data_IF_790520742680
#
_entry.id   IF_790520742680
#
_cell.length_a   1.000
_cell.length_b   1.000
_cell.length_c   1.000
_cell.angle_alpha   90.00
_cell.angle_beta   90.00
_cell.angle_gamma   90.00
#
_symmetry.space_group_name_H-M   'P 1'
#
loop_
_entity.id
_entity.type
_entity.pdbx_description
1 polymer ?
#
# COMPACT_ATOMS: atom_id res chain seq x y z
N UNK A 1 -3.24 11.86 -7.08
CA UNK A 1 -4.34 11.37 -7.57
C UNK A 1 -4.95 12.72 -8.34
N UNK A 2 -5.47 12.29 -9.59
CA UNK A 2 -6.43 13.39 -10.47
C UNK A 2 -7.56 13.24 -9.60
N UNK A 3 -8.38 14.63 -9.94
CA UNK A 3 -9.22 14.80 -9.60
C UNK A 3 -10.86 14.16 -9.97
N UNK A 4 -10.87 13.27 -11.24
CA UNK A 4 -11.65 12.39 -11.74
C UNK A 4 -11.49 11.26 -11.08
N UNK A 5 -10.42 10.85 -10.39
CA UNK A 5 -10.24 9.73 -9.79
C UNK A 5 -10.72 9.14 -8.68
N UNK A 6 -10.31 11.14 -7.84
CA UNK A 6 -10.59 11.14 -6.31
C UNK A 6 -12.42 11.05 -5.99
N UNK A 7 -13.38 11.39 -7.18
CA UNK A 7 -14.78 11.73 -6.92
C UNK A 7 -15.48 10.07 -6.78
N UNK A 8 -14.41 8.91 -6.66
CA UNK A 8 -14.60 7.57 -6.16
C UNK A 8 -14.22 7.00 -5.34
N UNK A 9 -13.89 8.38 -4.18
CA UNK A 9 -13.53 8.01 -2.95
C UNK A 9 -14.75 7.40 -1.75
N UNK A 10 -15.01 6.40 -1.50
CA UNK A 10 -15.61 5.94 -0.47
C UNK A 10 -15.09 5.88 0.47
N UNK A 11 -15.36 7.03 1.64
CA UNK A 11 -14.55 6.99 2.99
C UNK A 11 -15.76 5.99 3.77
N UNK A 12 -16.84 5.36 3.69
CA UNK A 12 -16.85 4.48 4.16
C UNK A 12 -16.70 3.03 3.72
N UNK A 13 -16.27 2.73 2.93
CA UNK A 13 -15.99 1.62 2.32
C UNK A 13 -16.94 0.45 2.06
N UNK A 14 -18.51 1.17 1.33
CA UNK A 14 -19.52 0.94 0.65
C UNK A 14 -19.51 -0.59 0.64
N UNK A 15 -18.75 -1.35 -0.18
CA UNK A 15 -18.67 -2.11 -1.20
C UNK A 15 -17.38 -3.36 -0.58
N UNK A 16 -17.22 -3.28 0.91
CA UNK A 16 -16.54 -4.17 1.26
C UNK A 16 -17.14 -4.98 1.50
N UNK A 17 -18.77 -4.98 2.19
CA UNK A 17 -19.43 -6.42 2.59
C UNK A 17 -19.56 -7.39 1.32
N UNK A 18 -19.40 -6.87 0.33
CA UNK A 18 -19.39 -7.57 -1.30
C UNK A 18 -17.97 -7.95 -1.80
N UNK A 19 -17.23 -8.06 -0.80
CA UNK A 19 -15.63 -8.69 -1.02
C UNK A 19 -15.55 -10.21 0.06
N UNK A 20 -14.87 -10.85 -0.83
CA UNK A 20 -14.96 -12.06 -0.59
C UNK A 20 -13.02 -12.18 -0.33
N UNK A 21 -12.69 -13.22 0.85
CA UNK A 21 -11.67 -13.35 1.01
C UNK A 21 -10.78 -14.33 -0.53
N UNK A 22 -11.87 -14.88 -1.40
CA UNK A 22 -10.94 -15.88 -2.23
C UNK A 22 -11.02 -14.78 -3.65
N UNK A 23 -11.66 -13.32 -2.98
CA UNK A 23 -11.16 -12.37 -4.56
C UNK A 23 -9.98 -12.29 -4.51
N UNK A 24 -9.11 -11.59 -3.02
CA UNK A 24 -8.54 -10.96 -2.76
C UNK A 24 -7.04 -11.97 -3.00
N UNK A 25 -7.49 -13.55 -2.80
CA UNK A 25 -6.28 -14.18 -2.89
C UNK A 25 -6.43 -14.68 -4.41
N UNK A 26 -6.70 -14.41 -5.39
CA UNK A 26 -7.40 -14.77 -6.75
C UNK A 26 -6.35 -13.65 -7.53
N UNK A 27 -6.76 -12.19 -6.86
CA UNK A 27 -6.03 -10.84 -6.94
C UNK A 27 -4.67 -10.75 -6.95
N UNK A 28 -4.16 -10.60 -5.61
CA UNK A 28 -3.22 -10.54 -5.12
C UNK A 28 -2.03 -12.17 -4.74
N UNK A 29 -2.47 -13.08 -4.41
CA UNK A 29 -2.21 -14.32 -4.19
C UNK A 29 -2.20 -14.79 -3.02
N UNK A 30 -2.35 -15.94 -2.15
CA UNK A 30 -2.74 -16.55 -1.37
C UNK A 30 -2.40 -15.64 0.16
N UNK A 31 -0.83 -15.33 0.44
CA UNK A 31 -0.27 -14.53 1.15
C UNK A 31 -0.57 -12.97 1.53
N UNK A 32 -0.75 -12.47 0.08
CA UNK A 32 -1.04 -11.12 0.69
C UNK A 32 -2.63 -10.92 0.42
N UNK A 33 -3.04 -11.92 -0.39
CA UNK A 33 -4.59 -11.67 -0.55
C UNK A 33 -5.43 -11.98 1.28
N UNK A 34 -4.63 -12.95 2.16
CA UNK A 34 -5.03 -12.71 3.46
C UNK A 34 -4.85 -11.98 3.70
N UNK A 35 -3.47 -11.29 3.89
CA UNK A 35 -3.25 -9.97 5.30
C UNK A 35 -4.10 -8.92 4.24
N UNK A 36 -4.37 -8.63 3.29
CA UNK A 36 -5.40 -7.43 2.24
C UNK A 36 -6.07 -7.77 3.12
N UNK A 37 -7.21 -8.95 3.12
CA UNK A 37 -8.63 -8.65 3.36
C UNK A 37 -8.35 -8.34 5.31
N UNK A 38 -7.51 -9.65 5.78
CA UNK A 38 -7.32 -8.90 7.03
C UNK A 38 -7.59 -7.49 7.79
N UNK A 39 -6.52 -6.84 6.97
CA UNK A 39 -6.31 -5.08 7.19
C UNK A 39 -7.33 -4.57 6.77
N UNK A 40 -8.20 -4.71 5.43
CA UNK A 40 -9.22 -4.25 4.92
C UNK A 40 -10.92 -3.88 5.99
N UNK A 41 -10.43 -5.64 6.36
CA UNK A 41 -11.89 -5.68 7.93
C UNK A 41 -11.28 -5.32 8.76
N UNK A 42 -10.31 -5.11 9.20
CA UNK A 42 -10.18 -4.26 10.51
C UNK A 42 -9.90 -2.68 10.41
N UNK A 43 -9.59 -2.19 9.25
CA UNK A 43 -10.19 -0.70 8.62
C UNK A 43 -11.95 -0.68 8.77
N UNK A 44 -12.51 -1.32 8.21
CA UNK A 44 -13.94 -1.42 8.15
C UNK A 44 -14.55 -1.43 9.63
N UNK A 45 -14.32 -2.39 9.81
CA UNK A 45 -14.56 -2.46 11.70
C UNK A 45 -14.40 -1.11 12.79
N UNK A 46 -13.54 -0.86 12.12
CA UNK A 46 -12.89 0.65 12.73
C UNK A 46 -13.52 1.97 11.88
N UNK A 47 -14.29 1.81 11.23
CA UNK A 47 -14.52 2.80 10.18
C UNK A 47 -14.61 4.29 10.69
N UNK A 48 -15.50 4.77 12.16
CA UNK A 48 -15.45 5.73 12.88
C UNK A 48 -14.44 5.99 13.74
N UNK A 49 -13.50 5.24 13.81
CA UNK A 49 -12.01 5.55 14.92
C UNK A 49 -10.84 5.76 14.22
N UNK A 50 -10.99 5.23 12.86
CA UNK A 50 -10.00 5.21 11.76
C UNK A 50 -9.86 5.92 11.18
N UNK A 51 -9.39 7.01 11.35
CA UNK A 51 -9.83 8.55 10.11
C UNK A 51 -8.58 8.52 9.04
N UNK A 52 -7.33 7.42 8.81
CA UNK A 52 -6.83 7.16 7.26
C UNK A 52 -7.69 6.85 6.79
N UNK A 53 -7.36 8.18 5.57
CA UNK A 53 -8.08 7.69 4.06
C UNK A 53 -7.21 7.38 3.19
N UNK A 54 -5.64 7.20 3.46
CA UNK A 54 -5.18 6.05 2.71
C UNK A 54 -5.08 4.96 2.54
N UNK A 55 -5.63 3.99 3.71
CA UNK A 55 -6.22 2.74 3.39
C UNK A 55 -7.58 2.76 2.57
N UNK A 56 -8.34 3.43 2.81
CA UNK A 56 -9.69 3.72 2.22
C UNK A 56 -9.45 3.80 0.52
N UNK A 57 -8.56 5.00 0.31
CA UNK A 57 -7.95 5.03 -1.22
C UNK A 57 -7.69 3.76 -1.81
N UNK A 58 -6.63 3.19 -1.15
CA UNK A 58 -6.62 1.87 -1.65
C UNK A 58 -6.96 0.87 -1.73
N UNK A 59 -8.21 1.13 -1.26
CA UNK A 59 -9.35 0.12 -1.04
C UNK A 59 -10.35 0.30 -2.20
N UNK A 60 -10.74 1.38 -2.52
CA UNK A 60 -11.19 2.35 -3.63
C UNK A 60 -10.36 2.29 -5.16
N UNK A 61 -9.05 1.77 -5.00
CA UNK A 61 -8.59 1.66 -6.50
C UNK A 61 -8.48 0.33 -6.95
N UNK A 62 -8.37 -0.65 -5.44
CA UNK A 62 -8.60 -2.00 -5.82
C UNK A 62 -10.03 -2.09 -6.64
N UNK A 63 -11.43 -1.83 -5.82
CA UNK A 63 -12.96 -2.06 -6.05
C UNK A 63 -12.93 -1.75 -7.64
N UNK A 64 -12.30 0.23 -8.15
CA UNK A 64 -13.00 0.02 -9.37
C UNK A 64 -11.54 -0.17 -10.08
N UNK A 65 -11.06 -1.66 -9.77
CA UNK A 65 -9.73 -1.58 -10.91
C UNK A 65 -8.89 -0.86 -11.65
N UNK A 66 -8.92 0.36 -10.40
CA UNK A 66 -7.60 1.41 -10.88
C UNK A 66 -6.01 0.92 -11.04
N UNK A 67 -5.27 1.71 -11.59
CA UNK A 67 -4.32 1.99 -12.26
C UNK A 67 -3.26 2.73 -11.38
N UNK A 68 -1.84 2.72 -10.95
CA UNK A 68 -1.00 3.14 -10.27
C UNK A 68 -0.43 3.56 -10.90
N UNK A 69 0.40 5.17 -11.36
CA UNK A 69 0.91 5.24 -12.63
C UNK A 69 2.76 5.59 -11.18
N UNK A 70 3.68 4.71 -11.47
CA UNK A 70 4.63 4.98 -10.90
C UNK A 70 6.41 5.12 -11.17
N UNK A 71 6.91 6.19 -11.33
CA UNK A 71 8.18 6.12 -11.94
C UNK A 71 8.94 4.92 -11.70
N UNK A 72 9.86 5.02 -12.81
CA UNK A 72 11.01 4.16 -12.86
C UNK A 72 11.88 3.88 -11.48
N UNK A 73 12.18 5.08 -11.47
CA UNK A 73 13.36 5.08 -10.43
C UNK A 73 12.38 5.70 -9.27
N UNK A 74 13.10 5.60 -7.58
CA UNK A 74 12.82 6.05 -6.86
C UNK A 74 13.22 8.04 -6.71
N UNK A 75 11.55 8.69 -6.61
CA UNK A 75 12.26 10.13 -6.31
C UNK A 75 11.83 10.66 -5.50
N UNK A 76 11.82 10.39 -4.17
CA UNK A 76 11.67 10.17 -2.79
C UNK A 76 11.96 9.68 -1.86
N UNK A 77 12.34 10.23 -0.32
CA UNK A 77 12.89 10.36 0.74
C UNK A 77 12.04 10.07 1.67
N UNK A 78 11.74 9.10 2.63
CA UNK A 78 10.70 9.68 3.63
C UNK A 78 11.76 9.92 4.80
N UNK A 79 11.98 10.98 5.36
CA UNK A 79 12.90 12.08 5.93
C UNK A 79 11.73 12.04 7.86
N UNK A 80 10.48 11.59 8.07
CA UNK A 80 9.88 11.19 8.90
C UNK A 80 10.30 10.10 10.18
N UNK A 81 11.14 9.37 9.42
CA UNK A 81 11.81 8.24 9.86
C UNK A 81 12.52 8.93 11.69
N UNK A 82 12.99 10.22 11.91
CA UNK A 82 13.35 10.26 13.38
C UNK A 82 11.99 11.49 13.78
N UNK A 83 11.74 10.68 14.86
CA UNK A 83 10.83 11.73 15.79
C UNK A 83 9.69 12.08 14.76
N UNK A 84 9.43 11.09 13.55
CA UNK A 84 7.58 11.48 12.79
C UNK A 84 6.68 10.87 13.84
N UNK A 85 5.26 11.24 13.33
CA UNK A 85 4.11 10.44 14.32
C UNK A 85 4.00 9.32 13.73
N UNK A 86 4.52 8.55 13.03
CA UNK A 86 4.56 6.57 12.79
C UNK A 86 5.72 5.92 13.15
N UNK A 87 7.08 6.80 13.72
CA UNK A 87 7.84 5.87 14.14
C UNK A 87 8.44 6.69 15.13
N UNK A 88 9.09 5.51 16.10
CA UNK A 88 9.85 5.54 17.35
C UNK A 88 10.75 5.36 17.18
N UNK A 89 11.83 6.27 17.76
CA UNK A 89 13.56 6.32 17.47
C UNK A 89 13.57 4.98 17.98
N UNK A 90 14.58 4.65 17.17
CA UNK A 90 14.90 3.50 16.37
C UNK A 90 14.14 2.44 15.92
N UNK A 91 13.60 2.33 15.16
CA UNK A 91 12.47 2.05 14.08
C UNK A 91 13.29 2.02 12.67
N UNK A 92 13.41 1.06 11.91
CA UNK A 92 14.06 0.54 11.20
C UNK A 92 13.58 1.01 9.77
N UNK A 93 13.43 2.00 8.81
CA UNK A 93 12.96 2.55 7.44
C UNK A 93 13.59 1.47 6.66
N UNK A 94 12.46 0.64 6.50
CA UNK A 94 12.47 -0.62 5.36
C UNK A 94 13.18 0.21 4.30
N UNK A 95 12.97 1.73 3.84
CA UNK A 95 12.88 2.16 2.77
C UNK A 95 14.39 2.53 2.55
N UNK A 96 15.49 2.86 3.73
CA UNK A 96 16.42 3.64 4.41
C UNK A 96 17.57 3.31 3.07
N UNK A 97 17.67 2.14 2.35
CA UNK A 97 18.63 1.77 1.35
C UNK A 97 18.00 2.33 -0.29
N UNK A 98 16.96 2.97 -0.79
CA UNK A 98 16.84 3.25 -1.71
C UNK A 98 17.57 4.86 -2.19
N UNK A 99 18.33 4.67 -3.34
CA UNK A 99 18.98 5.58 -3.72
C UNK A 99 17.81 6.53 -4.37
N UNK A 100 17.64 8.03 -4.41
CA UNK A 100 17.16 9.23 -4.96
C UNK A 100 17.34 8.93 -6.01
N UNK A 101 16.57 8.30 -7.59
CA UNK A 101 17.42 8.43 -8.40
C UNK A 101 16.90 10.30 -9.14
N UNK A 102 16.74 10.02 -10.41
CA UNK A 102 16.84 11.60 -11.41
C UNK A 102 15.51 11.38 -12.20
N UNK A 103 14.76 12.07 -12.38
CA UNK A 103 13.82 12.28 -13.42
C UNK A 103 14.85 12.70 -14.80
N UNK A 104 14.35 11.98 -16.13
CA UNK A 104 14.72 11.91 -17.29
C UNK A 104 14.16 12.90 -18.19
N UNK A 105 14.14 13.84 -18.48
CA UNK A 105 13.59 14.97 -19.26
C UNK A 105 14.30 14.70 -21.08
N UNK A 106 13.00 14.15 -21.93
CA UNK A 106 11.31 14.19 -21.98
C UNK A 106 10.80 13.25 -20.90
N UNK A 107 9.54 13.35 -20.63
CA UNK A 107 9.33 12.60 -20.13
C UNK A 107 8.92 11.56 -21.05
N UNK A 108 8.87 10.08 -20.77
CA UNK A 108 8.42 9.20 -21.49
C UNK A 108 6.52 8.46 -20.81
N UNK A 109 5.77 8.85 -21.20
CA UNK A 109 4.51 8.07 -20.59
C UNK A 109 4.32 6.58 -21.26
N UNK A 110 3.49 5.31 -21.07
CA UNK A 110 3.30 4.44 -21.84
C UNK A 110 2.23 4.85 -22.62
N UNK A 111 1.92 4.80 -23.70
CA UNK A 111 0.77 5.00 -24.11
C UNK A 111 -0.41 3.94 -24.56
N UNK A 112 -0.21 2.72 -23.42
CA UNK A 112 -0.63 1.76 -23.10
C UNK A 112 -0.90 1.93 -21.77
N UNK A 113 -2.18 1.68 -21.31
CA UNK A 113 -3.03 1.88 -19.74
C UNK A 113 -2.96 0.44 -19.46
N UNK A 114 -1.84 0.30 -18.77
CA UNK A 114 -2.15 -1.76 -19.20
C UNK A 114 -0.96 -2.09 -17.44
N UNK A 115 -1.60 -3.01 -16.50
CA UNK A 115 -0.76 -3.34 -15.48
C UNK A 115 0.62 -4.19 -15.76
N UNK A 116 1.43 -3.48 -15.33
CA UNK A 116 2.75 -4.21 -15.44
C UNK A 116 2.87 -5.08 -14.33
N UNK A 117 2.50 -6.58 -14.80
CA UNK A 117 2.65 -7.62 -13.89
C UNK A 117 4.29 -8.02 -13.03
N UNK A 118 5.09 -7.28 -13.88
CA UNK A 118 6.86 -7.45 -13.45
C UNK A 118 6.33 -6.43 -11.89
N UNK A 119 6.20 -4.87 -12.24
CA UNK A 119 6.38 -4.33 -11.00
C UNK A 119 5.31 -4.83 -10.12
N UNK A 120 4.82 -5.10 -10.50
CA UNK A 120 2.88 -5.48 -9.89
C UNK A 120 3.54 -6.52 -8.58
N UNK A 121 4.61 -7.59 -9.22
CA UNK A 121 4.73 -8.74 -8.41
C UNK A 121 6.07 -8.20 -7.72
N UNK A 122 6.83 -7.12 -7.96
CA UNK A 122 8.03 -6.26 -6.99
C UNK A 122 7.41 -5.53 -5.83
N UNK A 123 6.38 -4.66 -6.08
CA UNK A 123 5.39 -4.16 -5.55
C UNK A 123 4.64 -4.99 -3.87
N UNK A 124 4.18 -6.38 -4.26
CA UNK A 124 3.79 -7.30 -3.54
C UNK A 124 4.88 -7.85 -2.57
N UNK A 125 6.24 -8.25 -3.44
CA UNK A 125 6.84 -8.77 -2.53
C UNK A 125 7.42 -7.78 -1.65
N UNK A 126 7.75 -6.30 -1.95
CA UNK A 126 8.04 -5.09 -0.76
C UNK A 126 6.97 -4.88 0.34
N UNK A 127 5.70 -5.13 0.00
CA UNK A 127 4.50 -5.61 1.02
C UNK A 127 4.47 -6.49 1.82
N UNK A 128 4.65 -7.54 1.16
CA UNK A 128 5.46 -8.87 2.39
C UNK A 128 5.99 -8.46 3.39
N UNK A 129 7.78 -7.55 2.81
CA UNK A 129 8.78 -7.64 3.45
C UNK A 129 8.38 -6.53 4.35
N UNK A 130 8.06 -5.73 4.22
CA UNK A 130 7.41 -4.59 5.48
C UNK A 130 6.72 -4.87 6.81
N UNK A 131 5.45 -6.02 5.93
CA UNK A 131 4.75 -6.80 7.08
C UNK A 131 5.61 -7.97 7.65
N UNK A 132 6.82 -8.60 7.26
CA UNK A 132 7.37 -9.34 8.37
C UNK A 132 8.12 -8.91 9.32
N UNK A 133 8.77 -7.48 9.07
CA UNK A 133 9.36 -6.85 9.50
C UNK A 133 8.25 -6.54 10.57
N UNK A 134 7.08 -5.92 10.48
CA UNK A 134 6.43 -5.71 11.66
C UNK A 134 6.20 -6.70 12.59
N UNK A 135 5.97 -7.95 11.88
CA UNK A 135 5.43 -8.84 12.50
C UNK A 135 6.94 -9.48 13.42
N UNK A 136 7.67 -9.40 12.97
CA UNK A 136 9.45 -9.33 13.92
C UNK A 136 9.33 -8.91 15.10
N UNK A 137 9.27 -7.77 15.44
CA UNK A 137 9.31 -6.63 16.23
C UNK A 137 8.27 -6.96 16.97
N UNK A 138 6.82 -7.16 17.40
CA UNK A 138 6.00 -7.53 17.80
C UNK A 138 6.17 -8.98 18.45
N UNK A 139 6.97 -9.99 18.08
CA UNK A 139 7.10 -11.05 18.53
C UNK A 139 8.33 -11.00 19.43
N UNK A 140 9.29 -10.40 19.08
CA UNK A 140 10.61 -9.79 20.01
C UNK A 140 9.74 -8.97 21.08
N UNK A 141 8.81 -8.30 20.64
CA UNK A 141 8.37 -7.28 22.27
C UNK A 141 7.95 -8.43 23.43
N UNK A 142 7.47 -9.53 22.93
CA UNK A 142 6.25 -10.30 23.90
C UNK A 142 7.26 -11.42 24.27
N UNK A 143 8.68 -11.33 24.04
CA UNK A 143 9.60 -12.07 24.86
C UNK A 143 10.50 -11.24 25.33
N UNK A 144 10.55 -9.78 25.57
CA UNK A 144 11.18 -9.22 26.76
C UNK A 144 10.34 -8.75 27.91
#
# INVERSE_FOLDING_TARGET
TWARAWKYMDMSMSKWPDQSLSTLIRTFGFLEGCMRYKYWNHTYNNIHTNTSWATRWAFTIFVERGLCITPGDNLAINIGTDGGVHYENGDINPYAHLKIGTLREPLHFNDNVVLDKRQQKLHNKDFLRIRMIGLKKKIRNVFK
#
